data_IF_735522394939
#
_entry.id   IF_735522394939
#
_cell.length_a   1.000
_cell.length_b   1.000
_cell.length_c   1.000
_cell.angle_alpha   90.00
_cell.angle_beta   90.00
_cell.angle_gamma   90.00
#
_symmetry.space_group_name_H-M   'P 1'
#
loop_
_entity.id
_entity.type
_entity.pdbx_description
1 polymer ?
#
# COMPACT_ATOMS: atom_id res chain seq x y z
N UNK A 1 8.65 -6.67 11.29
CA UNK A 1 8.91 -5.90 12.65
C UNK A 1 7.40 -6.81 14.14
N UNK A 2 7.80 -6.94 15.08
CA UNK A 2 6.77 -7.53 15.80
C UNK A 2 5.89 -6.45 16.19
N UNK A 3 5.02 -7.03 16.80
CA UNK A 3 3.63 -5.85 17.41
C UNK A 3 4.57 -5.03 19.10
N UNK A 4 4.64 -4.39 18.87
CA UNK A 4 4.77 -3.56 20.58
C UNK A 4 3.90 -2.96 21.16
N UNK A 5 3.93 -2.68 22.50
CA UNK A 5 2.77 -1.93 23.46
C UNK A 5 2.58 -0.73 22.59
N UNK A 6 3.26 0.24 21.70
CA UNK A 6 2.68 1.30 21.30
C UNK A 6 1.52 1.07 20.15
N UNK A 7 1.58 0.01 19.75
CA UNK A 7 0.60 -0.48 18.47
C UNK A 7 -0.99 -0.69 18.98
N UNK A 8 -0.77 -1.36 20.64
CA UNK A 8 -2.40 -1.48 21.45
C UNK A 8 -3.55 -0.29 20.95
N UNK A 9 -2.69 0.97 21.70
CA UNK A 9 -3.75 2.28 21.38
C UNK A 9 -3.71 2.29 19.76
N UNK A 10 -2.74 2.06 19.07
CA UNK A 10 -2.87 2.36 17.61
C UNK A 10 -4.46 1.69 16.85
N UNK A 11 -4.00 0.35 17.42
CA UNK A 11 -4.79 -0.87 17.03
C UNK A 11 -6.84 -0.40 17.62
N UNK A 12 -6.37 0.11 18.85
CA UNK A 12 -8.42 1.03 19.23
C UNK A 12 -8.53 1.61 18.38
N UNK A 13 -7.86 2.81 18.42
CA UNK A 13 -7.99 3.73 17.30
C UNK A 13 -8.54 3.71 15.91
N UNK A 14 -7.63 2.64 15.09
CA UNK A 14 -7.70 2.53 13.88
C UNK A 14 -8.84 1.61 13.84
N UNK A 15 -9.39 0.64 14.36
CA UNK A 15 -10.76 -0.33 14.35
C UNK A 15 -12.07 0.93 14.65
N UNK A 16 -11.97 2.02 15.69
CA UNK A 16 -12.70 3.15 15.62
C UNK A 16 -12.86 3.35 15.06
N UNK A 17 -12.21 4.73 13.78
CA UNK A 17 -11.94 5.09 12.89
C UNK A 17 -12.40 4.32 11.55
N UNK A 18 -11.97 3.21 11.11
CA UNK A 18 -12.61 2.19 10.31
C UNK A 18 -14.16 1.85 10.56
N UNK A 19 -14.46 1.71 12.05
CA UNK A 19 -16.09 1.59 12.39
C UNK A 19 -16.83 2.84 11.69
N UNK A 20 -16.05 4.35 12.23
CA UNK A 20 -16.89 5.14 11.69
C UNK A 20 -16.37 5.41 10.25
N UNK A 21 -15.60 5.32 9.27
CA UNK A 21 -15.79 5.16 7.66
C UNK A 21 -16.62 4.48 7.46
N UNK A 22 -17.20 3.40 7.56
CA UNK A 22 -18.44 2.95 6.86
C UNK A 22 -20.01 3.06 7.70
N UNK A 23 -19.96 3.63 8.46
CA UNK A 23 -21.15 3.67 9.56
C UNK A 23 -21.35 4.58 10.29
N UNK A 24 -22.61 5.35 10.62
CA UNK A 24 -22.80 6.19 11.90
C UNK A 24 -23.71 5.82 12.91
N UNK A 25 -23.73 4.40 12.41
CA UNK A 25 -24.74 3.80 13.85
C UNK A 25 -23.88 3.10 14.90
N UNK A 26 -24.00 4.21 15.51
CA UNK A 26 -23.18 3.98 17.05
C UNK A 26 -23.44 2.53 17.52
N UNK A 27 -24.87 1.96 17.66
CA UNK A 27 -24.98 0.81 17.75
C UNK A 27 -23.84 -0.25 17.17
N UNK A 28 -23.82 -0.34 16.39
CA UNK A 28 -22.65 -1.05 15.54
C UNK A 28 -21.27 -1.14 16.19
N UNK A 29 -20.96 0.06 16.33
CA UNK A 29 -19.69 0.50 16.19
C UNK A 29 -19.89 -0.09 17.82
N UNK A 30 -20.10 0.22 18.49
CA UNK A 30 -20.22 -0.07 20.12
C UNK A 30 -19.81 -1.44 20.24
N UNK A 31 -20.79 -2.35 19.39
CA UNK A 31 -20.62 -4.04 19.18
C UNK A 31 -19.28 -4.24 18.63
N UNK A 32 -19.07 -3.53 17.45
CA UNK A 32 -17.31 -3.98 16.79
C UNK A 32 -16.50 -3.82 17.95
N UNK A 33 -16.50 -2.55 18.81
CA UNK A 33 -15.14 -2.17 19.42
C UNK A 33 -14.95 -3.15 21.05
N UNK A 34 -16.83 -3.68 20.97
CA UNK A 34 -16.63 -4.64 22.10
C UNK A 34 -15.68 -5.94 21.84
N UNK A 35 -16.03 -6.15 20.51
CA UNK A 35 -15.43 -6.94 20.24
C UNK A 35 -14.12 -7.07 19.48
N UNK A 36 -13.59 -6.06 19.13
CA UNK A 36 -12.26 -5.61 19.07
C UNK A 36 -11.44 -5.50 20.55
N UNK A 37 -11.69 -5.27 21.06
CA UNK A 37 -10.99 -4.79 22.79
C UNK A 37 -10.88 -6.65 23.29
N UNK A 38 -12.20 -6.61 23.33
CA UNK A 38 -12.16 -9.01 23.75
C UNK A 38 -10.88 -9.40 23.24
N UNK A 39 -10.73 -8.85 21.66
CA UNK A 39 -9.75 -9.82 20.86
C UNK A 39 -8.21 -8.76 21.20
N UNK A 40 -8.15 -7.92 21.33
CA UNK A 40 -7.11 -7.25 21.33
C UNK A 40 -6.65 -7.61 22.81
N UNK A 41 -7.24 -7.80 23.98
CA UNK A 41 -6.51 -8.24 25.41
C UNK A 41 -6.24 -9.74 25.51
N UNK A 42 -6.01 -10.07 23.84
CA UNK A 42 -5.54 -11.77 23.87
C UNK A 42 -4.70 -11.90 22.56
N UNK A 43 -3.91 -10.91 22.48
CA UNK A 43 -3.18 -10.69 21.39
C UNK A 43 -1.74 -11.16 21.22
N UNK A 44 -1.22 -11.92 20.81
CA UNK A 44 0.27 -12.35 20.37
C UNK A 44 1.08 -11.36 19.94
N UNK A 45 1.86 -10.69 20.80
CA UNK A 45 2.94 -9.57 20.56
C UNK A 45 3.77 -10.38 19.73
N UNK A 46 4.41 -11.47 19.51
CA UNK A 46 4.69 -12.00 17.94
C UNK A 46 4.28 -11.86 16.99
N UNK A 47 3.22 -11.36 16.59
CA UNK A 47 2.43 -11.53 15.32
C UNK A 47 2.97 -9.64 14.75
N UNK A 48 3.10 -9.35 13.94
CA UNK A 48 3.53 -8.24 13.08
C UNK A 48 1.92 -7.40 13.26
N UNK A 49 2.09 -6.42 13.35
CA UNK A 49 0.90 -5.04 13.46
C UNK A 49 -0.08 -5.86 12.04
N UNK A 50 -0.12 -5.89 11.09
CA UNK A 50 -1.08 -6.26 9.65
C UNK A 50 -2.03 -7.82 10.63
N UNK A 51 -0.93 -9.15 10.84
CA UNK A 51 -1.88 -9.92 11.31
C UNK A 51 -2.70 -9.63 12.35
N UNK A 52 -1.94 -9.09 13.54
CA UNK A 52 -3.10 -8.42 14.75
C UNK A 52 -4.10 -7.69 13.58
N UNK A 53 -4.19 -6.43 12.95
CA UNK A 53 -5.15 -5.83 12.42
C UNK A 53 -5.54 -6.79 11.56
N UNK A 54 -5.51 -7.50 10.56
CA UNK A 54 -6.29 -9.30 10.13
C UNK A 54 -7.07 -9.83 10.53
N UNK A 55 -7.60 -9.70 12.23
CA UNK A 55 -8.54 -10.01 12.96
C UNK A 55 -9.04 -8.94 13.52
N UNK A 56 -8.73 -7.71 13.45
CA UNK A 56 -9.78 -6.50 13.48
C UNK A 56 -10.43 -6.26 12.59
N UNK A 57 -10.11 -6.27 11.16
CA UNK A 57 -10.87 -6.32 10.06
C UNK A 57 -11.59 -7.09 9.78
N UNK A 58 -11.46 -8.61 10.55
CA UNK A 58 -12.32 -9.49 9.99
C UNK A 58 -13.71 -9.41 11.18
N UNK A 59 -13.06 -8.82 12.29
CA UNK A 59 -14.40 -8.36 13.01
C UNK A 59 -15.15 -7.69 12.70
N UNK A 60 -14.67 -6.43 12.22
CA UNK A 60 -15.68 -5.55 11.73
C UNK A 60 -16.85 -5.92 10.53
N UNK A 61 -15.86 -6.41 9.58
CA UNK A 61 -17.10 -7.04 8.28
C UNK A 61 -17.69 -8.05 8.94
N UNK A 62 -17.62 -8.70 9.81
CA UNK A 62 -18.46 -9.88 10.13
C UNK A 62 -19.93 -9.11 11.17
N UNK A 63 -18.95 -8.42 11.68
CA UNK A 63 -20.30 -7.24 12.43
C UNK A 63 -21.10 -6.88 11.69
N UNK A 64 -20.73 -6.40 10.44
CA UNK A 64 -21.12 -5.35 9.21
C UNK A 64 -22.20 -6.17 8.57
N UNK A 65 -21.98 -7.51 8.94
CA UNK A 65 -22.49 -8.26 7.94
C UNK A 65 -22.05 -8.27 5.77
N UNK A 66 -21.10 -7.46 5.90
CA UNK A 66 -20.97 -6.97 4.43
C UNK A 66 -19.10 -7.60 3.99
N UNK A 67 -18.58 -8.32 2.98
CA UNK A 67 -17.54 -8.79 2.67
C UNK A 67 -16.89 -7.59 2.40
N UNK A 68 -17.50 -6.56 2.06
CA UNK A 68 -16.29 -5.41 1.54
C UNK A 68 -17.29 -3.81 1.50
N UNK A 69 -17.01 -3.52 3.47
CA UNK A 69 -17.45 -2.69 4.10
C UNK A 69 -16.91 -1.27 3.29
N UNK A 70 -15.74 -0.87 2.87
CA UNK A 70 -15.36 -0.06 2.19
C UNK A 70 -15.61 -0.08 0.79
N UNK A 71 -16.25 -0.68 -0.29
CA UNK A 71 -15.96 -0.65 -1.24
C UNK A 71 -16.62 0.85 -2.22
N UNK A 72 -17.30 1.27 -1.28
CA UNK A 72 -18.35 2.85 -2.11
C UNK A 72 -16.49 3.73 -1.66
N UNK A 73 -15.67 3.41 -0.91
CA UNK A 73 -15.17 4.00 -0.28
C UNK A 73 -13.92 4.31 -1.71
N UNK A 74 -13.15 3.06 -1.73
CA UNK A 74 -12.24 2.89 -2.97
C UNK A 74 -13.01 2.91 -3.93
N UNK A 75 -14.01 3.14 -4.77
CA UNK A 75 -14.62 3.30 -5.92
C UNK A 75 -14.65 4.70 -6.01
N UNK A 76 -15.44 5.68 -5.05
CA UNK A 76 -14.81 7.33 -4.92
C UNK A 76 -13.61 7.29 -5.00
N UNK A 77 -12.65 6.88 -3.95
CA UNK A 77 -11.06 6.91 -4.24
C UNK A 77 -10.62 6.81 -5.64
N UNK A 78 -10.90 5.60 -6.43
CA UNK A 78 -10.50 5.43 -7.82
C UNK A 78 -10.90 6.35 -8.85
N UNK A 79 -12.11 6.54 -9.12
CA UNK A 79 -12.69 8.09 -9.79
C UNK A 79 -11.74 8.73 -9.45
N UNK A 80 -11.51 9.51 -8.28
CA UNK A 80 -10.96 10.86 -7.95
C UNK A 80 -9.34 11.21 -8.52
N UNK A 81 -8.82 9.70 -8.29
CA UNK A 81 -7.05 9.19 -8.84
C UNK A 81 -7.72 9.23 -10.36
N UNK A 82 -8.50 8.57 -10.82
CA UNK A 82 -8.77 8.57 -12.45
C UNK A 82 -8.78 10.01 -13.34
N UNK A 83 -9.92 11.08 -12.55
CA UNK A 83 -9.62 12.47 -12.86
C UNK A 83 -8.21 13.37 -12.93
N UNK A 84 -7.61 12.91 -11.95
CA UNK A 84 -6.15 13.37 -11.92
C UNK A 84 -5.10 12.87 -13.01
N UNK A 85 -5.46 11.64 -13.07
CA UNK A 85 -4.67 10.29 -14.25
C UNK A 85 -3.90 11.17 -15.20
N UNK A 86 -4.84 11.81 -16.36
CA UNK A 86 -3.90 12.50 -16.79
C UNK A 86 -3.32 13.87 -16.66
N UNK A 87 -3.55 14.66 -15.91
CA UNK A 87 -3.02 15.85 -15.75
C UNK A 87 -1.23 15.35 -15.22
N UNK A 88 -1.31 14.22 -14.13
CA UNK A 88 -0.14 13.50 -13.63
C UNK A 88 0.58 12.89 -15.25
N UNK A 89 -0.16 12.13 -16.29
CA UNK A 89 0.67 11.81 -17.17
C UNK A 89 1.60 12.90 -18.34
N UNK A 90 0.70 13.96 -18.16
CA UNK A 90 1.31 14.70 -18.63
C UNK A 90 2.69 15.38 -18.17
N UNK A 91 2.30 15.82 -16.86
CA UNK A 91 4.11 15.84 -16.29
C UNK A 91 5.04 15.02 -15.89
N UNK A 92 4.43 13.68 -15.61
CA UNK A 92 5.39 12.47 -15.91
C UNK A 92 6.49 12.58 -17.22
N UNK A 93 5.57 12.71 -18.68
CA UNK A 93 5.95 12.35 -19.87
C UNK A 93 6.76 13.95 -20.15
N UNK A 94 6.59 15.22 -19.55
CA UNK A 94 7.55 16.12 -19.86
C UNK A 94 8.56 16.45 -18.33
N UNK A 95 8.61 15.69 -17.37
CA UNK A 95 9.79 16.09 -16.91
C UNK A 95 11.22 15.26 -17.25
N UNK A 96 11.96 15.94 -16.90
CA UNK A 96 13.38 15.57 -17.09
C UNK A 96 13.89 13.95 -16.53
N UNK A 97 13.13 13.29 -15.78
CA UNK A 97 13.26 12.09 -15.32
C UNK A 97 11.61 11.38 -15.43
N UNK A 98 10.93 10.59 -16.70
CA UNK A 98 9.38 10.20 -16.29
C UNK A 98 9.65 8.90 -15.24
N UNK A 99 10.69 8.45 -14.86
CA UNK A 99 10.68 7.37 -14.29
C UNK A 99 10.87 7.66 -12.60
N UNK A 100 11.77 8.57 -11.99
CA UNK A 100 11.69 9.23 -10.66
C UNK A 100 10.35 10.30 -10.60
N UNK A 101 9.72 11.27 -11.56
CA UNK A 101 8.65 11.59 -11.58
C UNK A 101 7.44 10.46 -11.37
N UNK A 102 7.38 9.96 -11.90
CA UNK A 102 6.32 8.45 -11.73
C UNK A 102 6.36 7.95 -10.20
N UNK A 103 7.43 7.04 -10.12
CA UNK A 103 7.81 6.98 -8.35
C UNK A 103 7.63 7.60 -7.80
N UNK A 104 7.27 9.34 -7.83
CA UNK A 104 7.36 10.10 -6.98
C UNK A 104 5.63 9.89 -6.81
N UNK A 105 5.07 10.13 -7.82
CA UNK A 105 3.26 10.05 -7.70
C UNK A 105 2.72 8.51 -7.30
N UNK A 106 3.26 7.71 -7.81
CA UNK A 106 3.27 6.60 -6.83
C UNK A 106 3.36 6.40 -5.72
N UNK A 107 4.26 7.04 -4.77
CA UNK A 107 4.40 7.29 -3.11
C UNK A 107 3.00 8.22 -2.82
N UNK A 108 2.86 9.34 -3.47
CA UNK A 108 1.92 10.44 -3.55
C UNK A 108 0.63 9.91 -3.21
N UNK A 109 0.36 8.94 -4.27
CA UNK A 109 -1.54 8.27 -4.64
C UNK A 109 -1.57 7.48 -2.87
N UNK A 110 -0.04 6.98 -2.32
CA UNK A 110 -1.11 6.44 -0.93
C UNK A 110 -1.23 7.54 0.12
N UNK A 111 -0.70 8.35 -0.13
CA UNK A 111 -1.00 9.74 1.13
C UNK A 111 -2.30 10.43 0.96
N UNK A 112 -2.44 11.04 -0.62
CA UNK A 112 -3.99 11.64 -1.20
C UNK A 112 -5.26 11.32 -0.33
N UNK A 113 -5.32 10.07 0.22
CA UNK A 113 -6.73 9.59 1.12
C UNK A 113 -7.92 9.85 0.32
N UNK A 114 -8.09 9.74 -0.83
CA UNK A 114 -8.43 10.11 -2.06
C UNK A 114 -10.14 9.65 -1.86
N UNK A 115 -10.64 8.46 -0.71
CA UNK A 115 -12.06 7.99 -0.22
C UNK A 115 -12.13 8.99 0.98
N UNK A 116 -11.87 9.60 2.21
CA UNK A 116 -11.89 9.80 3.16
C UNK A 116 -12.54 10.99 3.42
N UNK A 117 -11.80 12.26 2.62
CA UNK A 117 -11.59 14.02 2.37
C UNK A 117 -13.18 14.00 2.00
N UNK A 118 -14.09 14.73 2.76
CA UNK A 118 -15.12 16.06 2.11
C UNK A 118 -14.82 16.81 1.16
N UNK A 119 -13.39 17.43 1.40
CA UNK A 119 -12.92 18.37 0.47
C UNK A 119 -11.74 18.19 0.00
N UNK A 120 -12.66 17.44 -1.46
CA UNK A 120 -11.81 17.05 -2.76
C UNK A 120 -11.67 18.89 -3.21
N UNK A 121 -10.76 19.44 -2.44
CA UNK A 121 -10.39 20.95 -2.94
C UNK A 121 -8.98 21.05 -4.14
N UNK A 122 -9.36 21.41 -5.33
CA UNK A 122 -7.76 21.73 -6.33
C UNK A 122 -6.90 22.63 -5.33
N UNK A 123 -6.61 23.11 -4.11
CA UNK A 123 -5.81 23.66 -3.67
C UNK A 123 -5.01 22.63 -2.97
N UNK A 124 -5.93 21.68 -2.65
CA UNK A 124 -5.12 20.34 -1.54
C UNK A 124 -4.63 19.35 -2.65
N UNK A 125 -5.19 19.35 -3.81
CA UNK A 125 -4.54 18.59 -5.24
C UNK A 125 -3.30 18.99 -5.22
N UNK A 126 -3.43 20.47 -5.51
CA UNK A 126 -2.58 21.40 -5.92
C UNK A 126 -1.18 21.21 -5.00
N UNK A 127 -0.84 21.18 -3.89
CA UNK A 127 -0.53 20.65 -2.76
C UNK A 127 0.26 19.70 -2.56
N UNK A 128 -0.65 18.28 -3.04
CA UNK A 128 -0.01 17.12 -2.90
C UNK A 128 0.62 16.89 -3.88
N UNK A 129 0.64 17.54 -4.92
CA UNK A 129 1.67 17.80 -6.30
C UNK A 129 2.86 18.11 -6.10
N UNK A 130 2.71 19.44 -5.62
CA UNK A 130 3.96 19.89 -5.12
C UNK A 130 4.60 19.50 -4.46
N UNK A 131 4.15 18.92 -3.11
CA UNK A 131 4.90 17.49 -2.19
C UNK A 131 5.44 16.93 -3.04
N UNK A 132 5.23 16.37 -4.13
CA UNK A 132 5.52 14.98 -4.46
C UNK A 132 6.41 15.20 -5.53
N UNK A 133 6.82 16.05 -6.03
CA UNK A 133 7.90 16.77 -7.09
C UNK A 133 9.16 16.85 -6.03
N UNK A 134 8.98 17.41 -5.21
CA UNK A 134 9.63 18.40 -3.64
C UNK A 134 10.37 17.05 -2.63
N UNK A 135 10.10 16.40 -2.01
CA UNK A 135 10.25 15.25 -1.47
C UNK A 135 11.19 14.73 -1.22
N UNK A 136 12.16 14.59 -0.55
CA UNK A 136 13.44 13.89 -1.43
C UNK A 136 12.95 12.71 -0.97
N UNK A 137 14.10 11.83 -1.99
CA UNK A 137 14.09 10.35 -2.24
C UNK A 137 15.36 10.39 -2.50
N UNK A 138 15.94 8.64 -2.04
CA UNK A 138 16.83 8.02 -2.16
C UNK A 138 17.18 7.97 -3.94
N UNK A 139 17.82 8.89 -4.50
CA UNK A 139 18.29 8.36 -5.92
C UNK A 139 18.57 7.97 -6.42
N UNK A 140 20.06 7.21 -5.49
CA UNK A 140 20.91 6.42 -5.91
C UNK A 140 19.94 4.80 -5.92
N UNK A 141 19.28 4.77 -4.54
CA UNK A 141 18.75 3.63 -4.75
C UNK A 141 17.33 3.51 -5.68
N UNK A 142 16.80 4.79 -6.61
CA UNK A 142 16.00 4.77 -7.63
C UNK A 142 16.75 4.31 -8.84
N UNK A 143 18.07 4.54 -8.64
CA UNK A 143 18.88 4.54 -9.86
C UNK A 143 19.15 2.74 -10.39
N UNK A 144 19.70 2.89 -9.08
CA UNK A 144 19.08 1.02 -8.89
C UNK A 144 17.98 -0.23 -9.99
N UNK A 145 17.06 0.42 -8.85
CA UNK A 145 15.41 0.13 -8.93
C UNK A 145 15.46 -0.04 -11.06
N UNK A 146 15.64 1.49 -11.46
CA UNK A 146 15.64 1.88 -12.70
C UNK A 146 16.36 0.95 -13.64
N UNK A 147 17.95 0.72 -13.23
CA UNK A 147 18.55 -0.65 -13.87
C UNK A 147 18.46 -1.75 -13.84
N UNK A 148 18.40 -2.25 -12.59
CA UNK A 148 17.78 -3.91 -12.64
C UNK A 148 16.24 -4.00 -13.15
N UNK A 149 14.77 -3.06 -13.31
CA UNK A 149 14.27 -3.26 -14.22
C UNK A 149 14.13 -3.45 -15.34
N UNK A 150 15.24 -2.57 -15.63
CA UNK A 150 15.78 -2.20 -17.87
C UNK A 150 16.19 -3.51 -17.82
N UNK A 151 17.01 -4.54 -16.91
CA UNK A 151 17.48 -5.86 -17.58
C UNK A 151 16.39 -6.73 -17.03
N UNK A 152 15.50 -6.92 -16.03
CA UNK A 152 14.60 -7.84 -15.64
C UNK A 152 13.73 -8.66 -16.86
N UNK A 153 13.63 -9.76 -16.89
CA UNK A 153 12.34 -10.30 -17.69
C UNK A 153 11.01 -10.16 -16.94
N UNK A 154 11.23 -10.41 -15.57
CA UNK A 154 9.76 -9.90 -14.58
C UNK A 154 9.72 -8.98 -13.45
N UNK A 155 8.78 -8.36 -13.84
CA UNK A 155 8.87 -7.61 -12.30
C UNK A 155 7.39 -8.04 -11.38
N UNK A 156 7.21 -8.17 -10.15
CA UNK A 156 6.67 -8.04 -9.51
C UNK A 156 6.28 -6.60 -8.69
N UNK A 157 4.95 -6.35 -9.02
CA UNK A 157 4.61 -5.17 -8.21
C UNK A 157 3.75 -5.29 -6.75
N UNK A 158 4.15 -5.48 -5.77
CA UNK A 158 2.83 -5.74 -4.76
C UNK A 158 2.12 -4.31 -4.32
N UNK A 159 1.08 -4.08 -4.96
CA UNK A 159 -0.13 -3.03 -4.82
C UNK A 159 -0.36 -2.82 -2.70
N UNK A 160 -1.19 -1.66 -3.24
CA UNK A 160 -1.50 -1.33 -1.60
C UNK A 160 -2.79 -1.03 -1.43
N UNK A 161 -2.95 0.54 -1.59
CA UNK A 161 -4.37 0.94 -1.78
C UNK A 161 -5.28 1.18 -3.18
N UNK A 162 -6.97 1.27 -2.93
CA UNK A 162 -7.48 0.68 -4.55
C UNK A 162 -7.23 2.41 -5.72
N UNK A 163 -6.79 3.42 -4.60
CA UNK A 163 -6.59 4.92 -5.22
C UNK A 163 -5.69 5.25 -5.69
N UNK A 164 -4.41 4.10 -5.12
CA UNK A 164 -3.11 4.23 -5.65
C UNK A 164 -2.85 3.29 -7.28
N UNK A 165 -3.27 2.20 -6.77
CA UNK A 165 -3.60 1.95 -8.70
C UNK A 165 -3.42 2.32 -9.87
N UNK A 166 -3.91 3.78 -9.80
CA UNK A 166 -4.45 4.11 -10.64
C UNK A 166 -3.04 5.02 -11.07
N UNK A 167 -1.86 5.46 -9.99
CA UNK A 167 -0.59 6.03 -10.27
C UNK A 167 0.24 5.18 -10.37
N UNK A 168 -0.27 3.90 -10.00
CA UNK A 168 1.15 2.64 -10.05
C UNK A 168 0.91 2.41 -11.59
N UNK A 169 -0.68 2.30 -12.30
CA UNK A 169 -0.69 2.11 -13.70
C UNK A 169 0.37 3.04 -14.44
N UNK A 170 0.69 4.27 -14.09
CA UNK A 170 1.46 5.59 -14.49
C UNK A 170 2.90 5.07 -14.42
N UNK A 171 3.28 4.79 -13.36
CA UNK A 171 4.65 3.99 -12.91
C UNK A 171 5.09 3.20 -14.18
N UNK A 172 4.04 2.30 -13.94
CA UNK A 172 4.16 0.70 -14.88
C UNK A 172 5.01 1.21 -16.76
N UNK A 173 3.86 2.21 -16.82
CA UNK A 173 3.91 2.90 -18.25
C UNK A 173 4.85 2.98 -18.39
N UNK A 174 6.08 3.72 -17.49
CA UNK A 174 7.36 4.45 -17.96
C UNK A 174 8.02 3.22 -17.42
N UNK A 175 7.92 2.51 -17.14
CA UNK A 175 9.44 0.99 -16.91
C UNK A 175 10.33 0.94 -17.77
N UNK A 176 11.57 1.22 -17.58
CA UNK A 176 12.60 0.54 -18.56
C UNK A 176 12.55 -0.89 -18.84
N UNK A 177 12.30 -1.12 -20.31
CA UNK A 177 12.64 -2.35 -21.04
C UNK A 177 11.23 -3.05 -21.25
N UNK A 178 11.59 -4.24 -21.56
CA UNK A 178 10.20 -4.67 -21.96
C UNK A 178 9.82 -6.06 -20.62
N UNK A 179 9.77 -5.90 -19.78
CA UNK A 179 9.59 -6.92 -18.99
C UNK A 179 8.60 -7.24 -18.56
N UNK A 180 8.05 -8.22 -18.73
CA UNK A 180 7.05 -9.00 -17.72
C UNK A 180 5.96 -8.70 -16.53
N UNK A 181 5.10 -7.57 -16.33
CA UNK A 181 4.91 -7.30 -15.29
C UNK A 181 3.87 -7.88 -14.46
N UNK A 182 3.72 -8.38 -13.24
CA UNK A 182 2.64 -8.83 -12.51
C UNK A 182 2.29 -7.83 -11.12
N UNK A 183 1.16 -7.59 -11.19
CA UNK A 183 0.53 -6.54 -10.23
C UNK A 183 -0.16 -7.73 -9.64
N UNK A 184 0.41 -7.59 -8.28
CA UNK A 184 -0.05 -8.24 -7.37
C UNK A 184 -0.79 -7.42 -6.20
N UNK A 185 -2.10 -7.73 -5.97
CA UNK A 185 -3.34 -7.61 -5.32
C UNK A 185 -3.85 -8.02 -4.08
N UNK A 186 -4.67 -7.57 -2.79
CA UNK A 186 -5.02 -8.41 -1.93
C UNK A 186 -6.44 -9.81 -2.38
N UNK A 187 -6.20 -10.99 -1.61
CA UNK A 187 -6.91 -12.01 -1.78
C UNK A 187 -8.97 -11.41 -1.65
N UNK A 188 -9.13 -10.67 -0.38
CA UNK A 188 -10.25 -9.97 -0.11
C UNK A 188 -10.35 -8.63 0.30
N UNK A 189 -11.33 -8.18 0.60
CA UNK A 189 -11.51 -6.85 1.23
C UNK A 189 -10.88 -6.49 2.03
N UNK A 190 -9.84 -5.73 2.53
CA UNK A 190 -9.10 -5.38 3.97
C UNK A 190 -9.04 -3.79 3.88
N UNK A 191 -9.92 -2.48 4.67
CA UNK A 191 -9.43 -1.63 4.42
C UNK A 191 -9.84 -1.21 3.25
N UNK A 192 -8.83 -0.05 2.15
CA UNK A 192 -8.97 0.34 1.61
C UNK A 192 -7.84 -0.45 0.77
N UNK A 193 -7.13 -1.72 0.52
CA UNK A 193 -6.05 -1.98 -0.08
C UNK A 193 -6.95 -3.06 -0.71
N UNK A 194 -5.96 -2.50 -2.47
CA UNK A 194 -6.67 -2.72 -3.73
C UNK A 194 -6.84 -4.76 -3.83
N UNK A 195 -8.11 -4.87 -4.60
CA UNK A 195 -8.99 -6.09 -5.15
C UNK A 195 -8.27 -6.02 -6.17
N UNK A 196 -8.61 -7.19 -7.04
CA UNK A 196 -8.11 -7.41 -8.72
C UNK A 196 -9.35 -6.48 -9.19
N UNK A 197 -10.35 -6.40 -8.70
CA UNK A 197 -11.47 -5.63 -9.38
C UNK A 197 -10.83 -4.05 -8.94
N UNK A 198 -10.58 -3.67 -8.27
CA UNK A 198 -9.83 -2.05 -7.68
C UNK A 198 -9.06 -2.20 -8.77
N UNK A 199 -8.05 -3.04 -8.79
CA UNK A 199 -7.21 -2.75 -9.86
C UNK A 199 -7.47 -2.85 -11.50
N UNK A 200 -8.35 -3.40 -12.06
CA UNK A 200 -8.98 -3.71 -13.09
C UNK A 200 -10.03 -1.89 -13.33
N UNK A 201 -10.53 -1.52 -12.43
CA UNK A 201 -11.04 -0.14 -12.49
C UNK A 201 -9.92 0.76 -12.96
N UNK A 202 -8.63 0.74 -12.34
CA UNK A 202 -7.63 1.19 -12.41
C UNK A 202 -6.88 1.32 -13.72
N UNK A 203 -7.40 0.33 -14.50
CA UNK A 203 -6.45 0.06 -16.00
C UNK A 203 -5.58 -0.72 -15.59
N UNK A 204 -5.23 -1.20 -14.26
CA UNK A 204 -3.44 -1.85 -14.71
C UNK A 204 -3.51 -2.96 -15.42
N UNK A 205 -4.63 -4.16 -15.95
CA UNK A 205 -4.47 -4.90 -16.89
C UNK A 205 -4.45 -4.59 -18.38
N UNK A 206 -4.25 -3.46 -18.46
CA UNK A 206 -3.54 -2.51 -19.97
C UNK A 206 -2.22 -2.60 -19.90
N UNK A 207 -1.48 -3.00 -18.33
CA UNK A 207 -0.02 -2.90 -18.65
C UNK A 207 0.48 -3.68 -17.48
N UNK A 208 -0.17 -4.62 -16.59
CA UNK A 208 0.36 -5.87 -15.97
C UNK A 208 -0.65 -6.79 -15.69
N UNK A 209 -0.47 -8.24 -15.46
CA UNK A 209 -1.13 -9.26 -15.18
C UNK A 209 -1.54 -9.00 -13.94
N UNK A 210 -3.03 -8.81 -13.70
CA UNK A 210 -3.49 -8.81 -12.11
C UNK A 210 -3.51 -10.28 -11.19
N UNK A 211 -2.62 -10.65 -10.15
CA UNK A 211 -2.58 -11.26 -9.31
C UNK A 211 -3.18 -11.48 -8.11
N UNK A 212 -3.84 -12.24 -7.25
CA UNK A 212 -4.04 -12.10 -6.36
C UNK A 212 -2.98 -12.70 -5.45
N UNK A 213 -2.78 -12.11 -4.17
CA UNK A 213 -1.95 -13.09 -3.24
C UNK A 213 -2.45 -13.75 -2.84
N UNK A 214 -3.93 -14.06 -2.20
CA UNK A 214 -5.12 -14.92 -1.56
C UNK A 214 -5.09 -14.39 -0.22
N UNK A 215 -4.75 -13.25 0.35
CA UNK A 215 -4.37 -12.85 1.83
C UNK A 215 -5.51 -11.68 2.52
N UNK A 216 -6.22 -11.65 3.11
CA UNK A 216 -7.59 -10.81 3.50
C UNK A 216 -6.46 -9.86 4.65
N UNK A 217 -5.03 -9.27 4.63
CA UNK A 217 -4.60 -8.89 4.90
C UNK A 217 -4.01 -7.54 4.90
N UNK A 218 -4.18 -6.76 5.54
CA UNK A 218 -2.99 -5.46 4.81
C UNK A 218 -1.30 -5.91 4.73
N UNK A 219 -0.65 -5.77 4.33
CA UNK A 219 0.55 -6.18 3.43
C UNK A 219 0.38 -7.76 2.92
N UNK A 220 1.51 -8.26 3.39
CA UNK A 220 1.91 -9.55 2.06
C UNK A 220 2.64 -10.53 3.44
N UNK A 221 1.67 -11.37 4.21
CA UNK A 221 2.09 -12.72 4.69
C UNK A 221 2.14 -14.04 3.74
N UNK A 222 3.42 -13.75 3.63
CA UNK A 222 4.30 -14.63 2.77
C UNK A 222 3.51 -16.68 3.45
N UNK A 223 3.82 -16.32 4.13
CA UNK A 223 2.82 -18.03 4.39
C UNK A 223 1.62 -18.37 4.24
N UNK A 224 1.03 -17.58 4.43
CA UNK A 224 -1.02 -17.21 4.03
C UNK A 224 -1.23 -16.86 2.81
N UNK A 225 -0.04 -16.91 1.91
CA UNK A 225 -0.35 -16.34 0.79
C UNK A 225 -0.50 -17.74 -0.04
N UNK A 226 -0.77 -17.52 -1.40
CA UNK A 226 -1.31 -18.65 -2.63
C UNK A 226 -0.27 -19.42 -3.24
N UNK A 227 -0.10 -20.54 -3.90
CA UNK A 227 1.12 -21.41 -4.52
C UNK A 227 1.69 -20.55 -5.46
N UNK A 228 0.75 -19.89 -6.18
CA UNK A 228 0.72 -19.19 -7.74
C UNK A 228 1.45 -17.85 -7.25
N UNK A 229 0.78 -17.14 -6.29
CA UNK A 229 1.49 -16.49 -5.95
C UNK A 229 2.96 -15.98 -5.13
N UNK A 230 3.31 -17.19 -4.55
CA UNK A 230 4.65 -17.64 -3.81
C UNK A 230 5.63 -17.94 -5.37
N UNK A 231 4.93 -18.23 -6.37
CA UNK A 231 5.87 -18.78 -7.21
C UNK A 231 6.32 -17.49 -7.70
N UNK A 232 5.12 -16.81 -8.56
CA UNK A 232 5.61 -15.66 -9.04
C UNK A 232 6.31 -14.70 -8.06
N UNK A 233 6.42 -14.46 -7.32
CA UNK A 233 7.16 -14.04 -5.98
C UNK A 233 9.04 -14.03 -6.06
N UNK A 234 8.90 -15.55 -5.48
CA UNK A 234 10.17 -16.48 -5.57
C UNK A 234 10.46 -16.27 -6.97
N UNK A 235 9.94 -16.17 -8.51
CA UNK A 235 10.70 -16.32 -9.34
C UNK A 235 11.33 -15.29 -10.00
N UNK A 236 10.59 -14.02 -9.67
CA UNK A 236 10.38 -12.30 -10.34
C UNK A 236 12.03 -11.96 -10.24
N UNK A 237 12.66 -11.12 -11.20
CA UNK A 237 13.72 -10.91 -11.13
C UNK A 237 13.89 -9.90 -10.04
N UNK A 238 12.60 -9.04 -10.18
CA UNK A 238 12.03 -7.61 -9.10
C UNK A 238 11.30 -7.46 -8.65
N UNK A 239 11.48 -7.08 -6.87
CA UNK A 239 9.89 -7.22 -6.70
C UNK A 239 9.89 -5.95 -6.29
N UNK A 240 8.82 -4.66 -6.60
CA UNK A 240 8.70 -3.44 -6.04
C UNK A 240 7.41 -3.79 -4.78
N UNK A 241 7.81 -3.66 -3.58
CA UNK A 241 6.43 -3.39 -2.73
C UNK A 241 6.25 -2.08 -2.34
N UNK A 242 4.82 -1.64 -2.75
CA UNK A 242 4.00 -0.19 -2.30
C UNK A 242 3.46 -0.58 -1.03
N UNK A 243 3.60 0.42 -0.11
CA UNK A 243 2.82 1.29 0.97
C UNK A 243 3.33 0.15 2.10
N UNK A 244 2.78 0.59 3.50
CA UNK A 244 3.75 0.24 4.99
C UNK A 244 3.40 -1.09 5.52
N UNK A 245 2.13 -1.87 5.20
CA UNK A 245 1.68 -2.68 5.09
C UNK A 245 2.62 -3.45 4.85
N UNK A 246 3.13 -3.63 3.18
CA UNK A 246 3.51 -4.81 3.09
C UNK A 246 5.48 -4.80 3.19
N UNK A 247 5.95 -3.30 3.41
CA UNK A 247 7.47 -3.33 4.42
C UNK A 247 7.06 -3.99 5.64
N UNK A 248 6.31 -3.52 6.45
CA UNK A 248 6.05 -4.65 8.04
C UNK A 248 6.11 -5.87 7.73
N UNK A 249 5.53 -6.73 6.44
CA UNK A 249 5.54 -7.82 6.58
C UNK A 249 6.91 -8.81 5.76
N UNK A 250 7.28 -8.18 5.01
CA UNK A 250 8.45 -8.26 4.18
C UNK A 250 9.85 -7.74 4.32
N UNK A 251 9.41 -6.55 5.14
CA UNK A 251 10.81 -6.48 5.55
C UNK A 251 12.05 -7.42 6.46
N UNK A 252 11.69 -8.22 6.11
CA UNK A 252 12.51 -9.41 6.92
C UNK A 252 12.44 -11.02 5.42
N UNK A 253 11.75 -10.73 4.76
CA UNK A 253 11.90 -11.71 3.68
C UNK A 253 13.27 -11.98 2.95
N UNK A 254 13.78 -12.98 2.49
CA UNK A 254 14.70 -13.93 2.25
C UNK A 254 15.15 -13.59 0.78
N UNK A 255 14.62 -12.23 0.67
CA UNK A 255 15.21 -11.82 -0.59
C UNK A 255 15.05 -10.44 -0.98
N UNK A 256 15.74 -9.77 -1.93
CA UNK A 256 15.80 -8.31 -2.52
C UNK A 256 14.27 -8.02 -3.02
N UNK A 257 14.17 -7.25 -2.31
CA UNK A 257 13.00 -5.92 -2.83
C UNK A 257 12.54 -4.73 -2.20
N UNK A 258 12.57 -4.14 -3.71
CA UNK A 258 12.23 -2.63 -3.51
C UNK A 258 11.14 -2.11 -2.69
N UNK A 259 11.34 -1.11 -1.71
CA UNK A 259 10.31 -0.53 -1.08
C UNK A 259 9.98 0.90 -1.55
N UNK A 260 8.51 1.08 -1.75
CA UNK A 260 8.15 2.66 -2.50
C UNK A 260 7.23 2.61 -1.17
N UNK A 261 7.29 3.69 -0.49
CA UNK A 261 6.81 3.88 0.84
C UNK A 261 6.52 5.57 1.43
N UNK A 262 5.81 6.37 1.86
CA UNK A 262 5.82 6.71 3.26
C UNK A 262 5.64 6.39 4.52
N UNK A 263 6.58 6.92 5.30
CA UNK A 263 6.50 6.52 6.55
C UNK A 263 5.31 6.91 7.41
N UNK A 264 4.24 6.55 8.12
CA UNK A 264 2.93 6.88 8.45
C UNK A 264 3.28 6.38 10.35
N UNK A 265 3.87 5.58 10.37
CA UNK A 265 3.88 5.04 11.71
C UNK A 265 5.07 5.20 12.74
N UNK A 266 4.59 6.39 13.67
CA UNK A 266 6.01 6.39 14.85
C UNK A 266 6.73 5.14 15.46
N UNK A 267 5.98 4.05 15.70
CA UNK A 267 6.97 3.23 15.77
C UNK A 267 8.15 2.61 14.72
N UNK A 268 7.40 2.51 13.78
CA UNK A 268 8.62 2.08 12.17
C UNK A 268 9.63 3.13 12.09
N UNK A 269 8.96 4.47 12.48
CA UNK A 269 9.57 5.68 12.17
C UNK A 269 10.98 5.29 13.24
N UNK A 270 10.58 5.33 14.54
CA UNK A 270 11.49 4.93 15.46
C UNK A 270 12.43 3.99 15.81
N UNK A 271 11.38 2.80 15.19
CA UNK A 271 12.58 1.66 15.12
C UNK A 271 13.61 1.50 13.62
N UNK A 272 13.34 1.71 12.81
CA UNK A 272 14.03 2.37 11.53
C UNK A 272 15.23 3.48 11.35
N UNK A 273 14.77 4.75 12.46
CA UNK A 273 15.33 5.71 12.41
C UNK A 273 15.39 6.44 11.27
N UNK A 274 13.82 6.49 11.00
CA UNK A 274 13.49 7.19 9.74
C UNK A 274 12.52 8.20 10.24
N UNK A 275 12.18 9.60 9.53
CA UNK A 275 11.46 10.38 10.15
C UNK A 275 9.82 10.33 9.83
N UNK A 276 8.62 10.65 10.62
CA UNK A 276 7.24 10.44 10.27
C UNK A 276 7.42 11.20 8.87
N UNK A 277 6.67 10.74 8.16
CA UNK A 277 6.26 11.24 7.07
C UNK A 277 7.47 11.15 6.02
N UNK A 278 8.36 10.42 5.80
CA UNK A 278 9.46 10.25 5.42
C UNK A 278 8.95 9.57 3.91
N UNK A 279 9.66 9.99 2.83
CA UNK A 279 9.20 9.25 1.61
C UNK A 279 10.79 8.22 1.47
N UNK A 280 10.37 6.64 1.19
CA UNK A 280 11.15 5.35 1.21
C UNK A 280 11.16 4.69 -0.26
N UNK A 281 12.98 5.08 -0.72
CA UNK A 281 12.79 4.32 -2.24
C UNK A 281 13.74 3.44 -1.74
N UNK A 282 14.10 2.20 -1.39
CA UNK A 282 14.92 1.61 -0.84
C UNK A 282 15.09 0.11 -1.04
N UNK A 283 15.80 -0.81 -1.37
CA UNK A 283 16.06 -2.17 -1.24
C UNK A 283 16.32 -2.68 0.16
N UNK A 284 15.79 -4.25 0.54
CA UNK A 284 15.66 -4.69 1.67
C UNK A 284 17.50 -4.65 2.04
N UNK A 285 18.54 -4.68 1.63
CA UNK A 285 19.88 -4.63 1.82
C UNK A 285 20.09 -3.31 2.32
N UNK A 286 19.89 -2.55 2.21
CA UNK A 286 19.97 -0.90 2.11
C UNK A 286 19.37 -0.35 3.68
N UNK A 287 18.07 -1.35 4.07
CA UNK A 287 17.68 -1.01 4.85
C UNK A 287 17.95 -1.71 6.38
N UNK A 288 18.58 -2.88 6.32
CA UNK A 288 19.22 -3.97 7.05
C UNK A 288 20.16 -3.85 7.82
N UNK A 289 20.57 -2.21 7.68
CA UNK A 289 22.40 -1.64 8.10
C UNK A 289 21.85 -1.17 9.06
N UNK A 290 21.45 -0.76 9.77
CA UNK A 290 21.26 0.25 11.12
C UNK A 290 21.11 -0.40 12.26
N UNK A 291 21.06 -1.96 12.38
CA UNK A 291 21.36 -2.34 13.92
C UNK A 291 22.46 -2.59 14.52
#
# INVERSE_FOLDING_TARGET
MRTSLDCIPCFIRQALDASKMITSDEKFIIRAMKRVLAAISDFDLGLTPPEAGQVIHRIIREEMKDPDPYLKLKELSTARALELSGRIKITITGSKNPFETAVRFSIAGNIMDFGMRSDWDEAHIMSSFEKAEREPIDLKSLECLYNEIKNAKTVLVLGDNAGETVFDRLLIEVFPGNARVYYAVKGSAVINDATAEDARQAGIENVAEILSNGVDSSGTLLNKCSGEFLSIFNDADVVISKGQGNFETLNNAERKIYFLLQVKCKVIADFYNFRHGEWIVADSNSLNKTN
#
